data_IF_515041133306
#
_entry.id   IF_515041133306
#
_cell.length_a   1.000
_cell.length_b   1.000
_cell.length_c   1.000
_cell.angle_alpha   90.00
_cell.angle_beta   90.00
_cell.angle_gamma   90.00
#
_symmetry.space_group_name_H-M   'P 1'
#
loop_
_entity.id
_entity.type
_entity.pdbx_description
1 polymer ?
#
# COMPACT_ATOMS: atom_id res chain seq x y z
N UNK A 1 -2.07 5.12 -37.75
CA UNK A 1 -2.28 5.54 -36.44
C UNK A 1 -1.78 4.59 -35.38
N UNK A 2 -0.92 4.52 -34.78
CA UNK A 2 -0.76 3.42 -33.16
C UNK A 2 -1.55 3.61 -32.53
N UNK A 3 -2.91 2.98 -32.56
CA UNK A 3 -3.70 2.76 -30.88
C UNK A 3 -2.98 2.26 -30.10
N UNK A 4 -3.03 2.99 -28.80
CA UNK A 4 -2.22 2.97 -27.73
C UNK A 4 -2.64 1.61 -27.16
N UNK A 5 -1.92 0.81 -26.59
CA UNK A 5 -2.80 -0.22 -26.11
C UNK A 5 -2.89 0.30 -25.02
N UNK A 6 -4.38 -0.16 -24.56
CA UNK A 6 -5.01 0.56 -23.62
C UNK A 6 -4.63 -0.28 -22.06
N UNK A 7 -3.70 0.58 -20.62
CA UNK A 7 -3.45 -0.33 -19.73
C UNK A 7 -4.69 -0.85 -19.26
N UNK A 8 -4.76 -2.10 -19.75
CA UNK A 8 -5.83 -3.03 -19.03
C UNK A 8 -5.11 -3.58 -17.74
N UNK A 9 -6.10 -2.80 -16.39
CA UNK A 9 -5.53 -3.40 -14.90
C UNK A 9 -6.96 -3.52 -14.51
N UNK A 10 -7.21 -5.10 -13.88
CA UNK A 10 -7.91 -5.40 -13.05
C UNK A 10 -7.90 -5.41 -11.89
N UNK A 11 -8.60 -5.90 -10.96
CA UNK A 11 -8.59 -6.30 -9.49
C UNK A 11 -7.93 -7.74 -9.17
N UNK A 12 -8.26 -8.39 -10.01
CA UNK A 12 -7.46 -9.49 -10.14
C UNK A 12 -5.70 -9.61 -10.38
N UNK A 13 -5.29 -8.43 -11.25
CA UNK A 13 -3.95 -8.31 -11.30
C UNK A 13 -3.38 -7.34 -10.14
N UNK A 14 -3.99 -7.24 -9.04
CA UNK A 14 -3.46 -6.83 -8.05
C UNK A 14 -3.37 -7.53 -6.45
N UNK A 15 -2.41 -8.62 -6.75
CA UNK A 15 -1.82 -9.78 -6.16
C UNK A 15 -0.85 -9.10 -5.24
N UNK A 16 -1.18 -9.64 -4.24
CA UNK A 16 0.02 -9.36 -3.60
C UNK A 16 1.79 -9.57 -4.00
N UNK A 17 1.93 -10.67 -4.56
CA UNK A 17 3.49 -10.41 -5.55
C UNK A 17 3.31 -9.77 -6.63
N UNK A 18 2.37 -9.49 -7.27
CA UNK A 18 2.32 -8.32 -8.21
C UNK A 18 2.57 -7.00 -7.96
N UNK A 19 2.26 -6.84 -6.50
CA UNK A 19 2.29 -5.40 -6.01
C UNK A 19 3.81 -5.19 -5.63
N UNK A 20 4.33 -6.46 -5.43
CA UNK A 20 5.98 -6.83 -4.68
C UNK A 20 6.91 -6.84 -6.36
N UNK A 21 6.12 -7.34 -6.76
CA UNK A 21 7.33 -7.40 -8.29
C UNK A 21 7.32 -5.40 -8.84
N UNK A 22 6.10 -4.92 -8.90
CA UNK A 22 6.12 -3.73 -9.51
C UNK A 22 6.84 -2.53 -8.87
N UNK A 23 6.75 -3.05 -7.30
CA UNK A 23 7.77 -1.81 -6.32
C UNK A 23 9.30 -2.16 -6.16
N UNK A 24 9.36 -3.41 -6.30
CA UNK A 24 10.81 -3.85 -6.39
C UNK A 24 11.21 -3.09 -7.88
N UNK A 25 10.44 -2.56 -9.03
CA UNK A 25 10.65 -1.95 -9.73
C UNK A 25 11.93 -0.74 -10.07
N UNK A 26 11.04 -0.17 -8.87
CA UNK A 26 11.20 1.24 -8.94
C UNK A 26 12.46 1.33 -8.34
N UNK A 27 13.33 2.41 -8.68
CA UNK A 27 14.18 3.13 -8.15
C UNK A 27 13.94 3.43 -6.73
N UNK A 28 15.12 3.77 -6.19
CA UNK A 28 15.75 4.71 -4.86
C UNK A 28 14.53 5.67 -4.52
N UNK A 29 14.88 6.77 -5.79
CA UNK A 29 13.69 7.80 -5.48
C UNK A 29 12.55 7.77 -5.52
N UNK A 30 12.17 7.24 -6.54
CA UNK A 30 10.58 6.77 -6.77
C UNK A 30 10.06 6.16 -5.28
N UNK A 31 10.73 5.26 -5.20
CA UNK A 31 10.61 4.55 -3.80
C UNK A 31 10.29 5.76 -2.81
N UNK A 32 10.97 6.73 -2.11
CA UNK A 32 10.97 7.85 -1.45
C UNK A 32 10.22 8.81 -2.06
N UNK A 33 10.29 9.14 -3.27
CA UNK A 33 8.73 10.28 -3.54
C UNK A 33 7.23 8.94 -3.12
N UNK A 34 6.83 7.98 -3.50
CA UNK A 34 5.85 7.20 -3.30
C UNK A 34 5.87 7.13 -1.49
N UNK A 35 6.66 6.96 -0.71
CA UNK A 35 6.56 7.18 0.39
C UNK A 35 6.30 8.48 1.01
N UNK A 36 6.65 9.71 0.34
CA UNK A 36 6.30 10.65 0.54
C UNK A 36 4.62 11.16 0.84
N UNK A 37 4.35 10.61 -0.99
CA UNK A 37 2.93 10.66 -1.29
C UNK A 37 2.15 10.04 -0.16
N UNK A 38 2.10 8.72 0.09
CA UNK A 38 1.39 7.88 1.28
C UNK A 38 1.14 8.60 2.44
N UNK A 39 2.47 9.26 3.13
CA UNK A 39 2.60 9.96 4.49
C UNK A 39 1.74 11.20 4.61
N UNK A 40 1.81 12.13 3.18
CA UNK A 40 0.73 13.30 2.94
C UNK A 40 -0.49 12.65 2.88
N UNK A 41 -0.71 11.60 2.47
CA UNK A 41 -2.06 11.01 2.71
C UNK A 41 -2.48 10.58 3.76
N UNK A 42 -1.89 10.35 3.94
CA UNK A 42 -2.66 9.54 5.60
C UNK A 42 -2.51 10.52 6.60
N UNK A 43 -1.61 12.36 6.52
CA UNK A 43 -1.63 13.05 7.47
C UNK A 43 -3.06 13.94 7.09
N UNK A 44 -3.02 14.17 5.92
CA UNK A 44 -4.32 14.57 5.45
C UNK A 44 -5.54 13.94 5.93
N UNK A 45 -5.53 12.94 5.57
CA UNK A 45 -6.86 11.88 5.77
C UNK A 45 -6.95 11.99 7.94
N UNK A 46 -5.84 11.77 8.60
CA UNK A 46 -5.58 11.84 9.96
C UNK A 46 -4.82 12.46 10.26
N UNK A 47 -4.76 14.05 10.64
CA UNK A 47 -3.82 15.31 10.76
C UNK A 47 -3.51 14.00 12.57
N UNK A 48 -3.74 14.05 13.22
CA UNK A 48 -3.73 13.32 14.72
C UNK A 48 -3.14 11.97 14.83
N UNK A 49 -2.63 11.32 13.45
CA UNK A 49 -2.06 10.20 13.50
C UNK A 49 -0.71 10.02 14.27
N UNK A 50 0.09 11.56 14.26
CA UNK A 50 1.36 11.36 14.58
C UNK A 50 1.58 11.89 16.25
N UNK A 51 0.18 12.08 16.99
CA UNK A 51 0.22 12.24 18.70
C UNK A 51 -0.03 10.63 18.83
N UNK A 52 0.07 9.33 17.60
CA UNK A 52 -0.08 7.92 18.51
C UNK A 52 1.40 7.92 17.97
N UNK A 53 2.28 7.15 19.75
CA UNK A 53 3.79 7.07 19.95
C UNK A 53 4.28 5.75 19.00
N UNK A 54 3.05 4.85 19.25
CA UNK A 54 3.14 2.90 18.83
C UNK A 54 1.61 2.78 17.99
N UNK A 55 1.87 2.48 16.91
CA UNK A 55 0.83 1.80 15.80
C UNK A 55 0.24 0.42 16.58
N UNK A 56 -1.15 0.99 17.05
CA UNK A 56 -1.99 -0.67 17.92
C UNK A 56 -2.66 -1.43 16.66
N UNK A 57 -2.52 -2.34 17.59
CA UNK A 57 -3.28 -3.48 16.19
C UNK A 57 -4.68 -2.88 16.08
N UNK A 58 -5.24 -3.13 14.94
CA UNK A 58 -6.75 -3.24 15.32
C UNK A 58 -7.22 -4.30 15.55
N UNK A 59 -8.30 -3.80 16.50
CA UNK A 59 -9.13 -5.40 17.36
C UNK A 59 -9.52 -6.20 16.13
N UNK A 60 -9.31 -7.35 16.49
CA UNK A 60 -9.67 -8.57 15.50
C UNK A 60 -8.97 -9.02 14.26
N UNK A 61 -7.48 -8.05 14.20
CA UNK A 61 -6.92 -7.91 13.21
C UNK A 61 -6.15 -9.39 13.18
N UNK A 62 -5.80 -10.05 13.99
CA UNK A 62 -5.32 -11.67 14.51
C UNK A 62 -6.43 -12.40 14.85
N UNK A 63 -7.29 -13.66 14.04
CA UNK A 63 -7.97 -14.46 14.78
C UNK A 63 -7.00 -15.71 14.71
N UNK A 64 -7.03 -15.91 16.43
CA UNK A 64 -6.50 -17.10 16.99
C UNK A 64 -7.53 -18.02 17.03
N UNK A 65 -7.03 -19.25 16.25
CA UNK A 65 -7.82 -20.42 15.49
C UNK A 65 -7.44 -21.76 17.30
N UNK A 66 -7.99 -21.63 17.84
CA UNK A 66 -7.43 -22.63 19.25
C UNK A 66 -8.45 -24.10 18.68
N UNK A 67 -7.57 -25.63 18.50
CA UNK A 67 -8.11 -26.88 18.29
C UNK A 67 -8.60 -27.42 19.08
N UNK A 68 -10.20 -27.62 19.42
CA UNK A 68 -10.79 -28.74 20.03
C UNK A 68 -10.80 -29.89 20.47
#
# INVERSE_FOLDING_TARGET
MQKGKGISHTWQDETPEAKARWFRSLSVQERLDLLCWFTDLALAANPKIMEQKDAQPIEGRVRVLSKT
#
